data_IF_379379460127
#
_entry.id   IF_379379460127
#
_cell.length_a   1.000
_cell.length_b   1.000
_cell.length_c   1.000
_cell.angle_alpha   90.00
_cell.angle_beta   90.00
_cell.angle_gamma   90.00
#
_symmetry.space_group_name_H-M   'P 1'
#
loop_
_entity.id
_entity.type
_entity.pdbx_description
1 polymer ?
#
# COMPACT_ATOMS: atom_id res chain seq x y z
N UNK A 1 16.76 48.45 37.31
CA UNK A 1 16.44 46.96 36.79
C UNK A 1 15.12 46.13 37.51
N UNK A 2 14.43 46.29 36.59
CA UNK A 2 13.46 45.44 36.51
C UNK A 2 13.04 44.07 37.09
N UNK A 3 12.45 43.99 38.90
CA UNK A 3 12.42 42.93 39.08
C UNK A 3 11.64 42.21 39.07
N UNK A 4 11.98 40.94 37.16
CA UNK A 4 10.75 39.78 37.28
C UNK A 4 10.37 39.10 38.08
N UNK A 5 9.29 39.38 38.55
CA UNK A 5 8.15 38.34 39.38
C UNK A 5 8.30 36.98 39.24
N UNK A 6 9.06 36.11 39.72
CA UNK A 6 9.56 34.38 39.33
C UNK A 6 8.59 33.83 40.08
N UNK A 7 7.17 33.61 39.64
CA UNK A 7 5.68 33.09 40.49
C UNK A 7 6.88 31.32 39.90
N UNK A 8 7.18 31.04 41.49
CA UNK A 8 7.30 29.73 40.84
C UNK A 8 6.50 28.31 41.31
N UNK A 9 6.07 27.55 40.49
CA UNK A 9 4.98 26.02 40.46
C UNK A 9 5.11 25.72 41.86
N UNK A 10 4.03 25.91 42.26
CA UNK A 10 4.23 25.04 43.32
C UNK A 10 4.12 23.31 43.96
N UNK A 11 5.06 22.62 44.69
CA UNK A 11 4.81 21.59 44.46
C UNK A 11 3.27 20.50 44.62
N UNK A 12 2.60 21.36 45.17
CA UNK A 12 1.23 21.01 45.85
C UNK A 12 0.51 21.04 44.27
N UNK A 13 0.82 22.29 43.54
CA UNK A 13 -0.16 22.19 42.39
C UNK A 13 0.68 21.31 41.82
N UNK A 14 1.08 20.84 41.44
CA UNK A 14 1.97 19.70 40.69
C UNK A 14 1.57 18.27 40.80
N UNK A 15 1.05 17.87 42.44
CA UNK A 15 1.28 16.56 42.90
C UNK A 15 -0.77 16.69 42.72
N UNK A 16 -1.60 18.17 42.54
CA UNK A 16 -2.94 17.54 42.00
C UNK A 16 -3.13 17.25 40.57
N UNK A 17 -2.07 17.67 39.50
CA UNK A 17 -2.38 17.82 38.79
C UNK A 17 -1.87 16.16 37.86
N UNK A 18 -0.99 16.17 38.30
CA UNK A 18 -0.75 14.71 38.57
C UNK A 18 -1.94 13.30 38.87
N UNK A 19 -2.14 13.40 40.09
CA UNK A 19 -3.29 13.02 40.72
C UNK A 19 -4.61 12.91 39.53
N UNK A 20 -4.69 13.93 38.96
CA UNK A 20 -5.78 14.13 38.29
C UNK A 20 -5.63 13.58 36.75
N UNK A 21 -4.78 13.82 36.24
CA UNK A 21 -4.02 12.98 35.47
C UNK A 21 -3.89 11.47 35.19
N UNK A 22 -3.95 11.19 35.92
CA UNK A 22 -4.25 9.60 36.17
C UNK A 22 -5.54 9.44 35.97
N UNK A 23 -6.39 9.86 36.83
CA UNK A 23 -7.56 9.45 36.72
C UNK A 23 -8.09 9.95 35.09
N UNK A 24 -7.95 10.51 34.32
CA UNK A 24 -7.84 10.86 32.96
C UNK A 24 -7.45 9.64 31.77
N UNK A 25 -6.11 9.25 32.25
CA UNK A 25 -5.07 8.51 31.27
C UNK A 25 -5.84 7.55 31.71
N UNK A 26 -6.71 6.55 32.58
CA UNK A 26 -6.72 5.45 32.64
C UNK A 26 -8.24 5.22 31.91
N UNK A 27 -8.68 6.33 31.35
CA UNK A 27 -10.72 5.96 30.94
C UNK A 27 -9.78 5.91 29.61
N UNK A 28 -8.98 7.42 29.23
CA UNK A 28 -7.92 7.41 28.13
C UNK A 28 -7.35 6.70 26.84
N UNK A 29 -6.09 6.33 27.51
CA UNK A 29 -5.54 4.95 27.40
C UNK A 29 -6.02 3.93 26.18
N UNK A 30 -7.19 3.54 27.27
CA UNK A 30 -8.07 2.08 26.01
C UNK A 30 -9.10 2.91 25.18
N UNK A 31 -9.56 3.78 24.99
CA UNK A 31 -10.17 4.37 24.03
C UNK A 31 -9.10 4.69 23.29
N UNK A 32 -8.07 5.33 23.12
CA UNK A 32 -7.34 5.82 21.91
C UNK A 32 -6.62 4.29 21.51
N UNK A 33 -6.13 3.05 22.06
CA UNK A 33 -5.81 2.14 21.77
C UNK A 33 -7.10 1.70 20.78
N UNK A 34 -8.10 1.28 21.18
CA UNK A 34 -9.11 0.89 20.10
C UNK A 34 -9.55 1.63 18.78
N UNK A 35 -9.20 3.00 19.16
CA UNK A 35 -9.19 3.89 17.91
C UNK A 35 -7.69 3.63 16.92
N UNK A 36 -6.54 3.54 17.47
CA UNK A 36 -5.64 3.32 16.52
C UNK A 36 -6.14 2.37 15.85
N UNK A 37 -6.44 1.10 16.71
CA UNK A 37 -6.59 -0.13 15.76
C UNK A 37 -7.83 -0.18 14.70
N UNK A 38 -8.75 0.61 14.92
CA UNK A 38 -9.71 0.86 13.97
C UNK A 38 -9.32 1.77 12.41
N UNK A 39 -8.15 2.97 13.02
CA UNK A 39 -7.69 3.53 11.92
C UNK A 39 -6.57 2.77 11.00
N UNK A 40 -5.76 1.81 11.60
CA UNK A 40 -4.79 0.27 10.85
C UNK A 40 -5.72 -0.27 10.06
N UNK A 41 -6.75 -0.70 10.55
CA UNK A 41 -7.82 -1.34 9.67
C UNK A 41 -8.30 -0.74 8.83
N UNK A 42 -8.93 0.89 8.26
CA UNK A 42 -9.16 1.44 7.84
C UNK A 42 -8.24 1.78 6.69
N UNK A 43 -6.96 1.75 7.02
CA UNK A 43 -5.83 2.23 6.19
C UNK A 43 -5.53 1.35 5.59
N UNK A 44 -5.75 -0.25 5.96
CA UNK A 44 -5.14 -1.47 5.12
C UNK A 44 -6.24 -1.62 4.13
N UNK A 45 -7.82 -1.25 4.03
CA UNK A 45 -8.61 -1.05 3.28
C UNK A 45 -9.03 -0.18 2.35
N UNK A 46 -8.78 1.02 2.61
CA UNK A 46 -7.88 2.50 1.45
C UNK A 46 -7.38 2.11 1.14
N UNK A 47 -5.92 1.07 1.31
CA UNK A 47 -4.75 1.17 0.43
C UNK A 47 -5.41 -0.55 -0.58
N UNK A 48 -6.17 -1.17 -0.40
CA UNK A 48 -6.96 -1.98 -1.09
C UNK A 48 -8.23 -1.49 -1.64
N UNK A 49 -8.40 -0.53 -1.94
CA UNK A 49 -9.36 0.28 -2.52
C UNK A 49 -8.71 1.22 -3.84
N UNK A 50 -7.44 1.95 -3.46
CA UNK A 50 -6.73 2.82 -4.15
C UNK A 50 -6.15 1.78 -5.35
N UNK A 51 -5.83 0.54 -4.58
CA UNK A 51 -5.28 -0.44 -5.92
C UNK A 51 -6.37 -0.93 -6.83
N UNK A 52 -7.52 -0.55 -6.88
CA UNK A 52 -9.28 -1.40 -8.32
C UNK A 52 -8.70 -0.36 -9.12
N UNK A 53 -8.48 1.05 -8.65
CA UNK A 53 -8.31 1.58 -10.40
C UNK A 53 -7.01 1.63 -11.34
N UNK A 54 -5.54 1.67 -10.06
CA UNK A 54 -4.17 1.26 -10.58
C UNK A 54 -4.15 -0.20 -11.24
N UNK A 55 -5.00 -1.08 -10.49
CA UNK A 55 -4.64 -2.48 -11.20
C UNK A 55 -5.25 -2.72 -12.52
N UNK A 56 -6.49 -1.39 -12.84
CA UNK A 56 -7.28 -1.79 -13.84
C UNK A 56 -7.02 -1.40 -14.91
N UNK A 57 -6.01 -0.13 -14.73
CA UNK A 57 -5.16 0.65 -16.10
C UNK A 57 -3.56 -0.30 -16.29
N UNK A 58 -3.70 -0.92 -15.25
CA UNK A 58 -2.29 -2.32 -15.61
C UNK A 58 -3.12 -3.07 -16.23
N UNK A 59 -4.66 -3.59 -15.59
CA UNK A 59 -5.10 -4.67 -16.70
C UNK A 59 -5.05 -4.29 -18.23
N UNK A 60 -5.88 -3.37 -18.47
CA UNK A 60 -6.20 -2.72 -19.70
C UNK A 60 -4.39 -2.21 -20.52
N UNK A 61 -3.88 -2.11 -20.41
CA UNK A 61 -2.34 -1.79 -20.89
C UNK A 61 -2.00 -3.32 -21.25
N UNK A 62 -1.90 -4.22 -20.40
CA UNK A 62 -1.55 -5.52 -20.40
C UNK A 62 -2.33 -6.35 -21.45
N UNK A 63 -3.54 -6.46 -21.43
CA UNK A 63 -4.38 -7.06 -22.09
C UNK A 63 -4.22 -6.48 -23.53
N UNK A 64 -4.42 -5.05 -23.74
CA UNK A 64 -3.97 -4.49 -25.23
C UNK A 64 -2.47 -4.78 -25.37
N UNK A 65 -1.47 -5.26 -24.69
CA UNK A 65 0.05 -5.61 -25.07
C UNK A 65 0.69 -3.87 -25.08
N UNK A 66 0.29 -3.00 -24.43
CA UNK A 66 0.70 -1.95 -24.27
C UNK A 66 1.41 -1.95 -22.83
N UNK A 67 2.86 -0.50 -22.93
CA UNK A 67 3.51 -0.70 -22.39
C UNK A 67 2.81 0.34 -20.85
N UNK A 68 3.63 0.03 -19.83
CA UNK A 68 3.91 0.97 -18.64
C UNK A 68 4.83 1.01 -17.78
N UNK A 69 4.75 2.32 -17.42
CA UNK A 69 5.75 3.02 -15.99
C UNK A 69 5.84 3.10 -15.44
N UNK A 70 6.55 2.19 -14.23
CA UNK A 70 6.55 2.07 -13.04
C UNK A 70 7.41 3.04 -12.32
N UNK A 71 7.31 2.59 -10.60
CA UNK A 71 8.77 3.27 -9.82
C UNK A 71 9.17 2.20 -9.36
N UNK A 72 11.13 2.15 -10.21
CA UNK A 72 11.81 0.93 -9.88
C UNK A 72 12.65 1.40 -8.46
N UNK A 73 12.80 2.05 -8.14
CA UNK A 73 13.99 2.73 -6.63
C UNK A 73 13.08 3.17 -5.87
N UNK A 74 13.43 3.38 -4.53
CA UNK A 74 13.07 4.35 -3.45
C UNK A 74 12.93 5.72 -3.69
N UNK A 75 14.06 6.20 -4.74
CA UNK A 75 14.66 7.85 -4.66
C UNK A 75 13.66 7.90 -6.19
N UNK A 76 12.57 7.21 -6.23
CA UNK A 76 11.47 7.76 -7.30
C UNK A 76 11.92 7.30 -8.82
N UNK A 77 13.41 6.61 -9.16
CA UNK A 77 13.27 6.66 -10.25
C UNK A 77 12.11 5.05 -11.22
N UNK A 78 12.00 6.03 -12.50
CA UNK A 78 11.26 5.19 -13.10
C UNK A 78 11.39 4.23 -14.57
N UNK A 79 10.71 3.27 -14.10
CA UNK A 79 11.21 2.06 -15.84
C UNK A 79 10.24 2.13 -16.57
N UNK A 80 10.03 1.99 -17.92
CA UNK A 80 8.89 1.51 -18.41
C UNK A 80 9.25 -0.22 -18.56
N UNK A 81 8.05 -0.97 -18.59
CA UNK A 81 7.82 -2.31 -19.27
C UNK A 81 6.99 -2.77 -20.17
N UNK A 82 7.37 -3.19 -21.13
CA UNK A 82 6.62 -3.85 -22.24
C UNK A 82 6.41 -5.49 -22.60
N UNK A 83 5.32 -5.09 -23.40
CA UNK A 83 5.03 -6.91 -23.49
C UNK A 83 6.25 -7.47 -24.37
N UNK A 84 6.67 -8.65 -24.34
CA UNK A 84 7.61 -9.63 -24.91
C UNK A 84 7.29 -9.68 -26.58
N UNK A 85 8.47 -9.22 -27.41
CA UNK A 85 7.99 -9.06 -28.49
C UNK A 85 7.26 -7.91 -29.15
N UNK A 86 7.54 -6.83 -28.21
CA UNK A 86 7.33 -5.01 -28.64
C UNK A 86 7.84 -4.64 -29.64
N UNK A 87 9.22 -4.85 -29.63
CA UNK A 87 9.73 -3.85 -30.82
C UNK A 87 9.89 -3.61 -31.67
N UNK A 88 9.79 -2.73 -32.38
CA UNK A 88 9.36 -2.16 -33.73
C UNK A 88 7.82 -2.36 -33.87
N UNK A 89 7.21 -2.14 -32.85
CA UNK A 89 5.43 -2.03 -32.96
C UNK A 89 5.33 -0.60 -32.09
N UNK A 90 4.57 -0.20 -32.57
CA UNK A 90 3.79 1.01 -31.69
C UNK A 90 3.50 1.16 -30.39
N UNK A 91 3.94 -0.22 -29.60
CA UNK A 91 3.52 -0.28 -28.36
C UNK A 91 4.94 -0.74 -27.34
N UNK A 92 6.11 -0.79 -28.07
CA UNK A 92 7.30 -0.39 -27.28
C UNK A 92 7.46 0.98 -26.49
N UNK A 93 7.69 0.59 -25.19
CA UNK A 93 8.73 1.64 -24.34
C UNK A 93 9.00 3.22 -25.08
N UNK A 94 9.68 2.49 -26.17
CA UNK A 94 10.28 3.75 -27.00
C UNK A 94 9.35 4.41 -27.69
N UNK A 95 8.58 3.89 -28.49
CA UNK A 95 7.50 4.18 -29.03
C UNK A 95 6.54 5.06 -28.25
N UNK A 96 6.05 5.01 -27.13
CA UNK A 96 4.83 4.96 -26.66
C UNK A 96 5.35 6.17 -25.36
N UNK A 97 6.84 6.14 -24.62
CA UNK A 97 7.13 7.23 -23.75
C UNK A 97 8.86 7.65 -23.81
N UNK A 98 9.18 7.05 -25.14
CA UNK A 98 10.47 7.78 -25.62
C UNK A 98 11.84 7.10 -24.67
N UNK A 99 11.32 5.72 -24.14
CA UNK A 99 12.04 5.76 -22.78
C UNK A 99 12.80 3.64 -23.20
N UNK A 100 14.33 3.55 -23.25
CA UNK A 100 14.75 2.32 -22.81
C UNK A 100 14.02 1.08 -21.94
N UNK A 101 13.23 0.21 -22.68
CA UNK A 101 12.46 -0.80 -21.49
C UNK A 101 13.76 -1.05 -20.56
N UNK A 102 13.27 -1.45 -19.45
CA UNK A 102 13.52 -2.35 -18.38
C UNK A 102 13.58 -3.42 -18.33
N UNK A 103 12.54 -4.03 -18.38
CA UNK A 103 12.00 -5.32 -18.53
C UNK A 103 10.42 -5.47 -19.36
N UNK A 104 10.37 -6.87 -19.19
CA UNK A 104 9.24 -7.04 -19.92
C UNK A 104 8.13 -7.83 -19.15
N UNK A 105 6.97 -8.18 -20.12
CA UNK A 105 6.06 -9.58 -19.46
C UNK A 105 5.63 -10.00 -20.18
N UNK A 106 5.32 -11.84 -20.29
CA UNK A 106 4.69 -12.22 -21.47
C UNK A 106 3.75 -11.41 -21.77
N UNK A 107 3.40 -11.70 -23.10
CA UNK A 107 1.77 -11.58 -23.56
C UNK A 107 0.39 -12.10 -23.17
N UNK A 108 -0.41 -11.33 -23.29
CA UNK A 108 -1.64 -11.79 -22.81
C UNK A 108 -2.07 -13.31 -23.60
N UNK A 109 -2.20 -14.23 -22.84
CA UNK A 109 -3.15 -14.63 -21.39
C UNK A 109 -2.13 -14.97 -20.06
N UNK A 110 -0.11 -15.31 -20.68
CA UNK A 110 0.37 -15.37 -19.57
C UNK A 110 1.17 -14.78 -18.86
N UNK A 111 1.13 -13.33 -18.80
CA UNK A 111 2.09 -12.44 -18.04
C UNK A 111 1.24 -11.74 -17.15
N UNK A 112 0.42 -12.41 -16.32
CA UNK A 112 -0.89 -11.68 -15.58
C UNK A 112 0.03 -11.86 -14.15
N UNK A 113 0.73 -12.88 -13.64
CA UNK A 113 1.67 -12.53 -12.32
C UNK A 113 2.95 -12.02 -12.05
N UNK A 114 3.76 -11.65 -13.86
CA UNK A 114 4.33 -10.67 -13.59
C UNK A 114 3.65 -9.49 -13.60
N UNK A 115 2.76 -8.96 -13.86
CA UNK A 115 2.02 -7.43 -14.48
C UNK A 115 1.71 -7.38 -12.28
N UNK A 116 1.12 -8.40 -11.62
CA UNK A 116 1.14 -8.11 -9.97
C UNK A 116 2.25 -7.81 -9.54
N UNK A 117 3.66 -8.78 -9.89
CA UNK A 117 4.61 -8.40 -9.53
C UNK A 117 5.46 -7.06 -9.58
N UNK A 118 4.91 -6.29 -10.68
CA UNK A 118 5.23 -5.32 -11.14
C UNK A 118 4.71 -4.04 -10.25
N UNK A 119 3.41 -4.75 -10.07
CA UNK A 119 2.42 -3.58 -9.36
C UNK A 119 3.08 -3.40 -7.77
N UNK A 120 2.99 -4.64 -7.05
CA UNK A 120 3.94 -4.61 -6.05
C UNK A 120 5.17 -3.98 -6.26
N UNK A 121 6.24 -4.14 -6.78
CA UNK A 121 7.41 -3.70 -6.70
C UNK A 121 7.13 -1.94 -6.61
N UNK A 122 6.48 -1.18 -7.73
CA UNK A 122 5.81 -0.02 -7.93
C UNK A 122 5.28 0.37 -6.44
N UNK A 123 4.56 -0.42 -6.04
CA UNK A 123 3.94 -0.20 -4.39
C UNK A 123 4.50 0.24 -3.31
N UNK A 124 6.03 -0.81 -3.55
CA UNK A 124 6.96 -1.16 -2.15
C UNK A 124 7.80 0.20 -2.35
N UNK A 125 8.35 0.39 -3.70
CA UNK A 125 9.65 1.59 -3.96
C UNK A 125 8.33 2.90 -3.34
N UNK A 126 7.35 2.92 -3.87
CA UNK A 126 6.57 4.07 -3.50
C UNK A 126 6.84 4.46 -2.07
N UNK A 127 6.82 3.51 -1.45
CA UNK A 127 6.84 3.38 0.08
C UNK A 127 5.58 2.95 1.00
N UNK A 128 4.43 2.40 0.16
CA UNK A 128 3.58 1.96 0.71
C UNK A 128 3.39 0.69 1.86
N UNK A 129 3.28 0.94 2.88
CA UNK A 129 3.10 0.17 3.94
C UNK A 129 2.05 -0.50 4.65
N UNK A 130 2.71 -1.27 5.73
CA UNK A 130 1.34 -2.01 6.43
C UNK A 130 0.99 -1.09 8.19
N UNK A 131 0.48 -0.50 8.10
CA UNK A 131 -0.43 0.00 9.33
C UNK A 131 0.00 -0.35 10.56
N UNK A 132 -0.08 -1.78 10.05
CA UNK A 132 -0.10 -3.06 11.56
C UNK A 132 1.49 -3.37 11.90
N UNK A 133 2.59 -3.30 10.61
CA UNK A 133 3.66 -4.49 10.74
C UNK A 133 4.86 -3.42 10.08
N UNK A 134 4.33 -2.12 9.24
CA UNK A 134 5.14 -1.81 8.65
C UNK A 134 5.96 -2.31 7.47
N UNK A 135 5.49 -3.87 7.43
CA UNK A 135 6.17 -4.25 5.92
C UNK A 135 5.44 -4.17 4.85
N UNK A 136 5.68 -4.01 3.46
CA UNK A 136 4.97 -3.52 2.47
C UNK A 136 3.63 -3.82 2.20
N UNK A 137 2.57 -3.40 1.80
CA UNK A 137 1.06 -3.33 2.18
C UNK A 137 1.06 -4.25 1.15
N UNK A 138 1.85 -4.85 0.10
CA UNK A 138 0.90 -5.80 -1.41
C UNK A 138 2.13 -7.05 -1.14
N UNK A 139 1.25 -8.13 -1.34
CA UNK A 139 1.98 -9.05 -1.76
C UNK A 139 1.16 -10.02 -1.86
N UNK A 140 2.03 -11.22 -2.77
CA UNK A 140 1.29 -12.04 -3.68
C UNK A 140 0.65 -13.54 -2.42
N UNK A 141 1.55 -13.73 -1.47
CA UNK A 141 1.58 -14.61 -0.60
C UNK A 141 1.33 -14.65 0.84
N UNK A 142 -0.29 -14.93 1.17
CA UNK A 142 -0.74 -14.63 2.93
C UNK A 142 0.27 -15.57 3.83
N UNK A 143 1.63 -14.69 4.02
CA UNK A 143 2.24 -16.15 5.32
C UNK A 143 1.50 -15.44 6.54
N UNK A 144 1.59 -16.11 7.68
CA UNK A 144 1.11 -15.78 8.97
C UNK A 144 1.51 -14.44 9.11
N UNK A 145 2.87 -13.83 8.70
CA UNK A 145 3.10 -12.29 9.03
C UNK A 145 2.28 -11.48 8.24
N UNK A 146 1.66 -11.65 7.39
CA UNK A 146 0.71 -11.23 6.63
C UNK A 146 -0.77 -10.26 6.84
N UNK A 147 -0.76 -9.94 8.33
CA UNK A 147 -1.71 -9.72 8.50
C UNK A 147 -1.52 -7.93 8.52
N UNK A 148 -2.85 -7.21 8.15
CA UNK A 148 -2.59 -5.89 7.84
C UNK A 148 -2.15 -5.63 6.22
N UNK A 149 -2.03 -6.75 5.64
CA UNK A 149 -1.84 -6.66 4.18
C UNK A 149 -2.70 -6.61 3.33
N UNK A 150 -2.48 -6.13 2.09
CA UNK A 150 -3.34 -6.47 1.10
C UNK A 150 -2.62 -7.83 0.42
N UNK A 151 -3.50 -8.89 -0.43
CA UNK A 151 -3.33 -10.17 -0.60
C UNK A 151 -3.37 -9.93 -2.42
N UNK A 152 -2.46 -9.32 -2.96
CA UNK A 152 -2.72 -9.63 -4.81
C UNK A 152 -3.17 -11.42 -5.09
N UNK A 153 -3.98 -11.93 -5.91
CA UNK A 153 -4.16 -13.52 -6.26
C UNK A 153 -4.35 -13.13 -7.88
N UNK A 154 -3.99 -13.74 -8.47
CA UNK A 154 -4.58 -14.06 -10.09
C UNK A 154 -5.69 -15.12 -9.94
N UNK A 155 -6.45 -14.67 -10.56
CA UNK A 155 -7.95 -15.37 -11.10
C UNK A 155 -8.10 -15.93 -12.53
N UNK A 156 -7.70 -16.67 -12.89
CA UNK A 156 -7.78 -17.16 -14.04
C UNK A 156 -6.77 -16.27 -14.97
N UNK A 157 -7.01 -16.16 -16.27
CA UNK A 157 -5.78 -14.81 -16.77
C UNK A 157 -6.52 -13.66 -16.80
N UNK A 158 -7.77 -13.64 -16.76
CA UNK A 158 -8.35 -11.83 -16.78
C UNK A 158 -8.66 -11.05 -15.71
N UNK A 159 -8.35 -11.80 -14.58
CA UNK A 159 -8.97 -10.95 -12.76
C UNK A 159 -7.71 -10.89 -11.87
N UNK A 160 -7.83 -10.37 -11.02
CA UNK A 160 -6.84 -10.31 -10.20
C UNK A 160 -8.50 -9.86 -8.96
N UNK A 161 -7.88 -11.09 -7.98
CA UNK A 161 -8.09 -10.95 -6.57
C UNK A 161 -7.18 -9.48 -5.65
N UNK A 162 -8.16 -8.71 -5.49
CA UNK A 162 -7.72 -8.26 -4.01
C UNK A 162 -8.14 -8.24 -2.60
N UNK A 163 -7.57 -8.80 -1.83
CA UNK A 163 -8.22 -9.72 -0.42
C UNK A 163 -6.84 -8.66 0.98
N UNK A 164 -7.85 -7.69 1.49
CA UNK A 164 -7.35 -7.07 2.70
C UNK A 164 -7.60 -8.02 3.86
N UNK A 165 -6.56 -8.13 4.54
CA UNK A 165 -6.63 -9.03 6.03
C UNK A 165 -6.18 -7.85 6.81
N UNK A 166 -6.96 -7.80 7.98
CA UNK A 166 -6.78 -7.38 9.60
C UNK A 166 -5.61 -8.22 10.76
N UNK A 167 -5.41 -8.23 11.37
CA UNK A 167 -4.49 -8.89 12.44
C UNK A 167 -4.50 -9.92 13.46
N UNK A 168 -5.92 -10.55 13.21
CA UNK A 168 -6.46 -11.60 13.71
C UNK A 168 -7.47 -12.41 12.53
N UNK A 169 -7.96 -11.87 11.51
CA UNK A 169 -8.78 -12.51 10.44
C UNK A 169 -8.44 -13.76 9.48
N UNK A 170 -8.38 -14.85 9.50
CA UNK A 170 -7.93 -15.49 8.64
C UNK A 170 -8.81 -15.54 7.21
N UNK A 171 -10.01 -14.62 7.26
CA UNK A 171 -11.02 -14.31 6.16
C UNK A 171 -10.63 -12.52 5.97
N UNK A 172 -10.72 -12.02 4.50
CA UNK A 172 -10.47 -11.17 4.35
C UNK A 172 -11.39 -9.90 4.79
N UNK A 173 -11.14 -9.18 5.12
CA UNK A 173 -11.73 -8.08 5.70
C UNK A 173 -12.78 -6.84 4.74
N UNK A 174 -11.91 -7.01 3.71
CA UNK A 174 -12.42 -6.55 2.28
C UNK A 174 -11.77 -7.26 1.21
N UNK A 175 -12.84 -8.08 0.00
CA UNK A 175 -12.18 -8.32 -1.24
C UNK A 175 -12.71 -7.66 -2.43
N UNK A 176 -12.24 -7.14 -3.29
CA UNK A 176 -12.54 -6.86 -4.82
C UNK A 176 -12.52 -7.69 -5.72
N UNK A 177 -12.22 -8.04 -7.35
CA UNK A 177 -12.23 -8.57 -8.36
C UNK A 177 -12.03 -7.57 -9.38
N UNK A 178 -10.78 -7.61 -9.40
CA UNK A 178 -10.69 -6.40 -11.10
C UNK A 178 -10.44 -7.56 -11.99
N UNK A 179 -10.74 -7.55 -13.05
CA UNK A 179 -11.22 -7.65 -14.39
C UNK A 179 -10.39 -7.34 -15.93
N UNK A 180 -9.66 -7.83 -16.39
CA UNK A 180 -9.43 -6.96 -18.05
C UNK A 180 -10.95 -6.33 -18.77
N UNK A 181 -10.85 -5.55 -19.12
CA UNK A 181 -12.52 -4.93 -19.73
C UNK A 181 -12.41 -5.02 -21.52
#
# INVERSE_FOLDING_TARGET
MTLRDARGFTLVELMIVIAISGILMAIAVPAFLGQMDKAKVNATVSGAKSAIADLQDYLDAYAAGGPYVIITDSSGGQGCFEADRSIGTNKACLAAFNQTSVGTYATFPGGLTTVISHFISHHTFKGDKSAFNGLPLFITTNTVVGWGQVLLSQSGNTSIVIDAYATNSTLPIFTQTVTIR
#
